data_IF_413515100376
#
_entry.id   IF_413515100376
#
_cell.length_a   1.000
_cell.length_b   1.000
_cell.length_c   1.000
_cell.angle_alpha   90.00
_cell.angle_beta   90.00
_cell.angle_gamma   90.00
#
_symmetry.space_group_name_H-M   'P 1'
#
loop_
_entity.id
_entity.type
_entity.pdbx_description
1 polymer ?
#
# COMPACT_ATOMS: atom_id res chain seq x y z
N UNK A 1 -16.80 -28.43 -19.74
CA UNK A 1 -15.57 -28.63 -18.16
C UNK A 1 -15.29 -27.61 -17.44
N UNK A 2 -14.95 -25.92 -18.17
CA UNK A 2 -14.37 -25.23 -17.60
C UNK A 2 -16.28 -24.68 -16.56
N UNK A 3 -16.92 -24.80 -16.92
CA UNK A 3 -18.28 -24.46 -15.85
C UNK A 3 -18.28 -25.53 -14.70
N UNK A 4 -18.23 -27.25 -15.48
CA UNK A 4 -18.07 -28.21 -14.39
C UNK A 4 -17.34 -27.79 -12.90
N UNK A 5 -16.07 -27.04 -13.31
CA UNK A 5 -14.63 -27.00 -12.56
C UNK A 5 -15.48 -25.56 -11.53
N UNK A 6 -15.65 -24.70 -12.43
CA UNK A 6 -16.47 -23.24 -11.77
C UNK A 6 -18.10 -23.41 -10.73
N UNK A 7 -18.42 -24.74 -11.14
CA UNK A 7 -19.83 -25.02 -10.38
C UNK A 7 -19.21 -25.67 -8.77
N UNK A 8 -17.92 -26.66 -9.03
CA UNK A 8 -17.58 -27.55 -7.65
C UNK A 8 -16.86 -26.02 -7.40
N UNK A 9 -15.59 -25.18 -7.49
CA UNK A 9 -15.36 -24.07 -6.95
C UNK A 9 -16.61 -23.12 -6.08
N UNK A 10 -16.97 -23.03 -6.89
CA UNK A 10 -18.46 -21.91 -6.01
C UNK A 10 -18.88 -23.22 -4.78
N UNK A 11 -19.12 -24.58 -4.66
CA UNK A 11 -19.64 -25.18 -3.61
C UNK A 11 -18.59 -24.86 -2.40
N UNK A 12 -17.06 -25.49 -3.14
CA UNK A 12 -16.31 -25.26 -1.98
C UNK A 12 -15.71 -24.05 -1.69
N UNK A 13 -15.83 -23.06 -1.96
CA UNK A 13 -15.88 -21.68 -1.69
C UNK A 13 -16.80 -20.94 -0.54
N UNK A 14 -18.24 -21.17 -1.07
CA UNK A 14 -19.44 -21.07 -0.11
C UNK A 14 -19.50 -22.15 1.45
N UNK A 15 -18.49 -23.18 0.91
CA UNK A 15 -18.03 -23.99 2.47
C UNK A 15 -17.44 -22.85 3.52
N UNK A 16 -16.16 -22.26 3.09
CA UNK A 16 -14.91 -21.44 3.51
C UNK A 16 -16.09 -20.34 4.28
N UNK A 17 -16.00 -20.48 5.69
CA UNK A 17 -16.88 -19.66 6.87
C UNK A 17 -16.01 -18.47 7.21
N UNK A 18 -14.98 -18.91 7.11
CA UNK A 18 -13.72 -18.04 7.66
C UNK A 18 -13.21 -16.61 6.22
N UNK A 19 -13.95 -16.51 5.46
CA UNK A 19 -13.38 -15.62 4.40
C UNK A 19 -15.27 -14.89 4.11
N UNK A 20 -15.35 -13.26 4.30
CA UNK A 20 -16.25 -12.93 3.66
C UNK A 20 -17.05 -12.81 2.48
N UNK A 21 -18.07 -12.75 2.28
CA UNK A 21 -18.95 -12.34 1.13
C UNK A 21 -18.00 -12.05 -0.40
N UNK A 22 -17.49 -10.55 0.10
CA UNK A 22 -16.89 -9.64 -0.83
C UNK A 22 -15.44 -10.47 -1.31
N UNK A 23 -14.42 -11.23 -0.73
CA UNK A 23 -13.54 -12.27 -0.79
C UNK A 23 -14.04 -13.46 -1.87
N UNK A 24 -15.24 -13.96 -1.35
CA UNK A 24 -15.58 -15.37 -1.92
C UNK A 24 -16.18 -14.83 -3.23
N UNK A 25 -16.96 -13.45 -3.36
CA UNK A 25 -17.46 -12.95 -5.14
C UNK A 25 -15.80 -13.03 -5.75
N UNK A 26 -14.72 -12.09 -4.80
CA UNK A 26 -13.57 -12.22 -5.87
C UNK A 26 -13.09 -12.44 -5.96
N UNK A 27 -12.57 -14.00 -5.14
CA UNK A 27 -12.14 -15.11 -5.79
C UNK A 27 -12.80 -15.78 -7.05
N UNK A 28 -14.25 -15.65 -7.09
CA UNK A 28 -14.85 -16.86 -7.98
C UNK A 28 -14.83 -16.02 -9.29
N UNK A 29 -14.81 -14.92 -8.90
CA UNK A 29 -14.30 -13.99 -10.47
C UNK A 29 -13.25 -14.17 -10.66
N UNK A 30 -12.02 -13.94 -10.26
CA UNK A 30 -10.73 -13.75 -10.70
C UNK A 30 -10.58 -15.43 -11.43
N UNK A 31 -10.96 -16.73 -10.49
CA UNK A 31 -10.65 -17.57 -11.56
C UNK A 31 -11.79 -18.60 -12.32
N UNK A 32 -13.15 -17.68 -12.27
CA UNK A 32 -13.85 -17.58 -13.30
C UNK A 32 -12.96 -16.88 -14.75
N UNK A 33 -12.60 -15.90 -14.65
CA UNK A 33 -11.61 -15.19 -15.78
C UNK A 33 -10.39 -16.11 -16.18
N UNK A 34 -9.64 -16.99 -15.55
CA UNK A 34 -8.69 -17.73 -15.80
C UNK A 34 -8.76 -19.01 -16.25
N UNK A 35 -10.40 -19.20 -16.08
CA UNK A 35 -11.02 -20.59 -16.72
C UNK A 35 -11.97 -19.95 -17.93
N UNK A 36 -11.79 -19.16 -18.01
CA UNK A 36 -12.63 -18.61 -19.46
C UNK A 36 -11.49 -19.25 -20.54
N UNK A 37 -10.09 -18.34 -20.21
CA UNK A 37 -9.26 -18.42 -21.05
C UNK A 37 -9.33 -16.94 -22.14
N UNK A 38 -9.89 -16.26 -21.53
CA UNK A 38 -10.01 -15.03 -22.12
C UNK A 38 -8.69 -14.28 -22.13
N UNK A 39 -7.66 -14.52 -22.34
CA UNK A 39 -6.43 -13.67 -22.94
C UNK A 39 -6.99 -12.56 -23.52
N UNK A 40 -6.62 -11.37 -22.72
CA UNK A 40 -6.60 -9.84 -23.60
C UNK A 40 -5.16 -10.29 -24.14
N UNK A 41 -4.79 -10.74 -25.51
CA UNK A 41 -4.31 -10.80 -26.21
C UNK A 41 -3.58 -9.28 -26.75
N UNK A 42 -2.10 -8.76 -25.92
CA UNK A 42 -1.62 -7.26 -26.56
C UNK A 42 -1.73 -7.59 -28.14
N UNK A 43 -2.23 -7.08 -28.86
CA UNK A 43 -1.45 -6.52 -30.36
C UNK A 43 -0.34 -5.73 -30.07
N UNK A 44 0.93 -6.36 -30.88
CA UNK A 44 2.09 -5.41 -30.53
C UNK A 44 1.95 -4.47 -31.55
N UNK A 45 1.50 -4.50 -32.43
CA UNK A 45 1.21 -3.66 -33.72
C UNK A 45 0.59 -2.04 -33.06
N UNK A 46 -0.20 -2.61 -31.74
CA UNK A 46 -1.28 -1.55 -31.38
C UNK A 46 0.13 -0.79 -30.28
N UNK A 47 1.05 -1.49 -29.76
CA UNK A 47 1.65 -0.52 -29.01
C UNK A 47 2.60 0.62 -29.61
N UNK A 48 2.41 1.89 -28.83
CA UNK A 48 3.39 2.90 -29.36
C UNK A 48 4.18 3.49 -27.92
N UNK A 49 4.87 3.87 -28.26
CA UNK A 49 5.79 4.75 -26.97
C UNK A 49 4.85 6.27 -26.80
N UNK A 50 4.35 5.91 -25.49
CA UNK A 50 3.62 7.26 -24.63
C UNK A 50 4.20 8.82 -25.11
N UNK A 51 3.28 9.52 -25.73
CA UNK A 51 3.64 11.03 -25.34
C UNK A 51 4.32 11.72 -24.43
N UNK A 52 4.16 12.90 -24.21
CA UNK A 52 5.10 13.77 -23.03
C UNK A 52 4.02 14.49 -22.17
N UNK A 53 2.65 14.04 -23.30
CA UNK A 53 1.25 14.55 -22.66
C UNK A 53 0.91 13.44 -21.71
N UNK A 54 0.88 11.64 -22.37
CA UNK A 54 0.63 10.57 -21.69
C UNK A 54 1.47 10.60 -20.18
N UNK A 55 2.53 10.40 -20.43
CA UNK A 55 3.77 10.29 -19.30
C UNK A 55 4.45 11.48 -19.69
N UNK A 56 3.80 12.76 -18.61
CA UNK A 56 4.30 14.28 -18.35
C UNK A 56 5.95 13.77 -17.90
N UNK A 57 6.76 14.46 -17.86
CA UNK A 57 8.33 14.64 -17.67
C UNK A 57 8.27 14.84 -16.43
N UNK A 58 8.64 14.74 -15.27
CA UNK A 58 9.02 15.52 -13.90
C UNK A 58 9.33 17.17 -13.93
N UNK A 59 10.13 17.25 -14.44
CA UNK A 59 10.62 18.82 -15.02
C UNK A 59 9.89 19.75 -15.45
N UNK A 60 8.90 18.99 -16.22
CA UNK A 60 7.94 20.20 -16.93
C UNK A 60 6.62 19.99 -16.02
N UNK A 61 6.70 19.46 -14.60
CA UNK A 61 5.43 19.77 -13.80
C UNK A 61 5.66 21.38 -13.41
N UNK A 62 4.35 22.19 -13.20
CA UNK A 62 4.81 23.36 -12.32
C UNK A 62 5.30 23.00 -10.89
N UNK A 63 5.71 24.20 -10.21
CA UNK A 63 6.41 23.83 -9.03
C UNK A 63 4.91 24.32 -7.86
N UNK A 64 5.48 23.26 -6.76
CA UNK A 64 4.47 23.37 -5.92
C UNK A 64 4.34 25.15 -5.15
N UNK A 65 3.00 25.13 -5.07
CA UNK A 65 3.32 26.74 -4.24
C UNK A 65 3.86 27.32 -3.17
N UNK A 66 4.11 28.45 -3.42
CA UNK A 66 5.21 29.14 -2.12
C UNK A 66 4.37 29.60 -0.60
N UNK A 67 3.31 29.84 -1.34
CA UNK A 67 2.42 30.05 -0.04
C UNK A 67 2.05 28.64 0.59
N UNK A 68 2.25 28.43 1.97
CA UNK A 68 1.75 27.60 2.73
C UNK A 68 0.73 27.45 3.36
N UNK A 69 -0.31 28.16 2.90
CA UNK A 69 -2.15 28.42 3.40
C UNK A 69 -2.76 27.52 2.20
N UNK A 70 -1.97 27.57 0.50
CA UNK A 70 -2.19 27.02 -0.72
C UNK A 70 -1.82 25.14 -0.38
N UNK A 71 -0.42 24.69 -0.05
CA UNK A 71 0.15 23.84 0.33
C UNK A 71 -0.63 23.53 0.91
N UNK A 72 -0.81 23.58 2.55
CA UNK A 72 -2.34 22.67 3.52
C UNK A 72 -3.09 22.92 2.94
N UNK A 73 -4.20 23.42 2.04
CA UNK A 73 -4.99 23.24 0.93
C UNK A 73 -5.32 21.95 0.19
N UNK A 74 -3.91 22.09 -0.50
CA UNK A 74 -3.64 20.42 -1.24
C UNK A 74 -3.44 19.61 -0.16
N UNK A 75 -2.30 19.27 0.83
CA UNK A 75 -2.22 18.27 1.68
C UNK A 75 -3.69 17.76 2.45
N UNK A 76 -4.57 18.51 2.53
CA UNK A 76 -5.38 17.98 3.19
C UNK A 76 -6.46 17.06 2.47
N UNK A 77 -5.93 17.46 1.44
CA UNK A 77 -6.68 16.44 0.49
C UNK A 77 -6.44 15.23 0.19
N UNK A 78 -5.07 14.97 0.53
CA UNK A 78 -3.82 14.25 0.32
C UNK A 78 -4.11 12.78 1.54
N UNK A 79 -4.05 11.58 1.06
CA UNK A 79 -3.53 10.24 1.66
C UNK A 79 -2.71 9.50 1.27
N UNK A 80 -1.82 9.10 2.03
CA UNK A 80 -0.64 8.44 2.33
C UNK A 80 -0.92 6.85 2.17
N UNK A 81 -0.81 6.22 1.11
CA UNK A 81 -0.88 4.51 1.38
C UNK A 81 0.19 3.83 0.86
N UNK A 82 0.63 2.86 2.17
CA UNK A 82 1.83 1.99 1.99
C UNK A 82 1.32 0.73 2.01
N UNK A 83 1.59 -0.02 0.97
CA UNK A 83 1.55 -1.30 0.62
C UNK A 83 2.46 -2.36 1.47
N UNK A 84 1.94 -2.74 2.72
CA UNK A 84 2.75 -3.80 3.60
C UNK A 84 2.29 -4.92 4.03
N UNK A 85 2.18 -5.65 2.52
CA UNK A 85 1.81 -6.86 2.59
C UNK A 85 2.78 -7.94 2.92
N UNK A 86 4.14 -7.03 1.88
CA UNK A 86 5.09 -8.40 1.97
C UNK A 86 5.86 -8.21 3.09
N UNK A 87 6.58 -9.72 3.17
CA UNK A 87 7.39 -9.78 4.59
C UNK A 87 9.18 -10.00 3.61
N UNK A 88 9.85 -9.92 4.79
CA UNK A 88 10.88 -9.98 4.75
C UNK A 88 11.83 -11.38 4.14
N UNK A 89 11.02 -12.08 3.85
CA UNK A 89 11.95 -13.47 3.82
C UNK A 89 12.68 -13.86 2.85
N UNK A 90 12.50 -13.01 1.54
CA UNK A 90 13.90 -12.92 1.07
C UNK A 90 15.35 -11.94 1.37
N UNK A 91 15.43 -11.30 2.41
CA UNK A 91 15.96 -10.56 3.03
C UNK A 91 16.79 -11.62 4.67
N UNK A 92 16.08 -13.08 4.92
CA UNK A 92 15.89 -13.54 5.98
C UNK A 92 15.62 -12.99 7.57
N UNK A 93 14.26 -12.67 7.19
CA UNK A 93 13.89 -12.16 8.19
C UNK A 93 12.41 -12.28 7.98
N UNK A 94 11.65 -12.54 9.33
CA UNK A 94 10.30 -13.86 9.45
C UNK A 94 9.34 -12.55 9.49
N UNK A 95 9.44 -11.32 9.97
CA UNK A 95 8.51 -9.88 9.52
C UNK A 95 7.92 -9.20 8.52
N UNK A 96 7.09 -8.10 9.06
CA UNK A 96 7.05 -7.28 7.76
C UNK A 96 8.09 -7.25 7.51
N UNK A 97 8.51 -6.56 5.76
CA UNK A 97 9.45 -5.90 5.50
C UNK A 97 9.64 -4.58 5.99
N UNK A 98 8.72 -3.91 6.50
CA UNK A 98 8.76 -2.19 6.75
C UNK A 98 8.86 -2.22 8.33
N UNK A 99 9.31 -3.14 9.01
CA UNK A 99 9.91 -3.22 10.39
C UNK A 99 11.39 -4.05 10.49
N UNK A 100 12.15 -3.72 9.70
CA UNK A 100 13.65 -4.27 9.16
C UNK A 100 13.94 -2.82 9.53
N UNK A 101 15.17 -2.67 10.55
CA UNK A 101 16.03 -2.00 10.87
C UNK A 101 16.84 -1.33 9.53
N UNK A 102 16.56 -0.32 9.23
CA UNK A 102 17.40 0.49 8.05
C UNK A 102 19.14 1.23 8.58
N UNK A 103 18.27 2.35 9.41
CA UNK A 103 19.83 3.23 9.67
C UNK A 103 19.34 3.44 11.20
N UNK A 104 20.29 3.32 11.70
CA UNK A 104 20.49 4.02 13.36
C UNK A 104 19.45 3.50 14.37
N UNK A 105 18.78 2.77 14.17
CA UNK A 105 17.94 1.79 14.90
C UNK A 105 16.69 2.34 14.45
N UNK A 106 16.42 2.75 13.17
CA UNK A 106 15.09 3.18 12.74
C UNK A 106 14.53 2.50 11.81
N UNK A 107 13.21 1.75 11.44
CA UNK A 107 13.01 1.04 10.59
C UNK A 107 12.60 1.70 9.26
N UNK A 108 11.83 0.92 8.81
CA UNK A 108 11.33 1.66 7.39
C UNK A 108 10.05 2.35 7.95
N UNK A 109 9.11 1.65 8.56
CA UNK A 109 8.31 2.53 9.22
C UNK A 109 8.26 3.38 9.73
N UNK A 110 9.27 3.45 10.63
CA UNK A 110 9.52 5.02 11.26
C UNK A 110 10.40 6.36 10.44
N UNK A 111 11.25 5.71 9.59
CA UNK A 111 10.95 6.43 8.30
C UNK A 111 9.86 7.48 8.12
N UNK A 112 8.98 6.37 7.63
CA UNK A 112 7.69 6.82 7.18
C UNK A 112 7.07 7.62 7.97
N UNK A 113 6.83 7.32 9.06
CA UNK A 113 6.12 7.61 10.02
C UNK A 113 6.56 9.77 10.14
N UNK A 114 8.00 9.46 10.24
CA UNK A 114 9.11 10.87 10.66
C UNK A 114 9.00 11.74 9.64
N UNK A 115 8.41 10.96 8.15
CA UNK A 115 8.08 11.98 7.10
C UNK A 115 6.95 12.66 7.00
N UNK A 116 6.07 11.93 7.38
CA UNK A 116 4.83 12.40 7.66
C UNK A 116 4.15 13.23 8.70
N UNK A 117 4.91 13.17 9.92
CA UNK A 117 4.84 14.10 10.98
C UNK A 117 5.64 15.70 10.68
N UNK A 118 6.81 15.69 10.12
CA UNK A 118 7.81 16.16 9.93
C UNK A 118 6.46 17.14 8.96
N UNK A 119 5.78 16.69 7.66
CA UNK A 119 5.18 17.34 6.60
C UNK A 119 3.93 17.79 7.63
N UNK A 120 3.13 17.17 8.35
CA UNK A 120 2.22 18.17 9.35
C UNK A 120 2.79 19.02 10.08
N UNK A 121 3.68 18.95 10.54
CA UNK A 121 4.28 19.80 11.57
C UNK A 121 4.74 20.97 10.88
N UNK A 122 5.48 21.03 9.41
CA UNK A 122 6.04 21.97 9.00
C UNK A 122 5.11 23.12 8.40
N UNK A 123 4.00 22.26 7.75
CA UNK A 123 2.11 22.92 6.76
C UNK A 123 0.87 23.10 7.82
N UNK A 124 1.00 22.61 9.01
CA UNK A 124 0.08 22.91 10.06
C UNK A 124 -1.06 21.85 8.86
N UNK A 125 -0.96 20.58 8.73
CA UNK A 125 -1.48 20.01 7.56
C UNK A 125 -2.16 18.41 9.07
N UNK A 126 -2.78 17.82 8.13
CA UNK A 126 -3.53 16.50 8.82
C UNK A 126 -3.35 15.38 7.85
N UNK A 127 -2.19 15.23 7.22
CA UNK A 127 -2.14 13.96 5.96
C UNK A 127 -2.13 12.39 6.84
N UNK A 128 -2.85 11.83 6.51
CA UNK A 128 -3.14 10.18 6.78
C UNK A 128 -2.51 9.47 6.37
N UNK A 129 -1.76 8.49 7.04
CA UNK A 129 -1.09 7.38 6.80
C UNK A 129 -1.59 6.20 6.52
N UNK A 130 -2.08 5.64 5.99
CA UNK A 130 -2.49 4.19 5.83
C UNK A 130 -1.15 3.15 5.45
N UNK A 131 -2.08 2.18 6.18
CA UNK A 131 -0.94 0.76 5.95
C UNK A 131 -1.94 0.16 5.58
N UNK A 132 -1.73 -0.88 4.35
CA UNK A 132 -2.14 -1.65 4.13
C UNK A 132 -1.59 -3.13 4.15
N UNK A 133 -1.95 -3.67 5.16
CA UNK A 133 -1.52 -4.95 5.79
C UNK A 133 -1.70 -6.10 5.20
N UNK A 134 -1.31 -7.31 5.31
CA UNK A 134 -1.92 -8.83 5.26
C UNK A 134 -2.12 -9.15 6.20
N UNK A 135 -2.99 -10.55 6.12
CA UNK A 135 -2.80 -11.50 7.26
C UNK A 135 -1.65 -11.54 7.84
N UNK A 136 -0.26 -12.29 7.07
CA UNK A 136 0.98 -12.43 7.23
C UNK A 136 1.42 -11.37 8.29
N UNK A 137 1.31 -10.03 8.15
CA UNK A 137 1.70 -8.68 8.78
C UNK A 137 1.12 -7.74 9.71
N UNK A 138 -0.32 -7.99 9.74
CA UNK A 138 -1.20 -7.15 10.76
C UNK A 138 -0.20 -7.00 11.77
N UNK A 139 -0.23 -8.29 12.83
CA UNK A 139 0.12 -8.50 14.11
C UNK A 139 1.31 -7.46 14.17
N UNK A 140 2.35 -7.95 13.74
CA UNK A 140 3.38 -7.35 14.31
C UNK A 140 3.65 -5.61 13.51
N UNK A 141 2.79 -5.60 12.62
CA UNK A 141 2.67 -4.24 11.92
C UNK A 141 2.25 -2.79 13.15
N UNK A 142 1.19 -3.81 13.95
CA UNK A 142 0.17 -3.12 15.13
C UNK A 142 1.17 -3.40 16.35
N UNK A 143 2.41 -3.60 16.58
CA UNK A 143 3.37 -3.86 17.79
C UNK A 143 4.10 -2.98 17.60
N UNK A 144 4.66 -2.98 16.18
CA UNK A 144 5.98 -1.99 15.34
C UNK A 144 5.22 -0.56 15.78
N UNK A 145 3.76 -0.33 15.63
CA UNK A 145 3.22 1.11 15.34
C UNK A 145 3.02 1.32 17.21
N UNK A 146 2.90 0.63 17.96
CA UNK A 146 2.73 0.96 19.02
C UNK A 146 4.15 1.29 20.19
N UNK A 147 5.56 0.54 19.44
CA UNK A 147 6.42 0.65 19.95
C UNK A 147 6.99 2.04 19.22
N UNK A 148 6.36 2.51 18.22
CA UNK A 148 7.01 4.18 17.63
C UNK A 148 6.52 5.27 18.27
N UNK A 149 4.99 4.91 19.03
CA UNK A 149 4.48 5.86 19.52
C UNK A 149 5.31 6.14 20.99
N UNK A 150 5.63 5.06 21.68
CA UNK A 150 6.40 4.88 22.70
C UNK A 150 8.00 5.78 22.42
N UNK A 151 8.83 5.87 21.37
CA UNK A 151 9.69 5.91 21.09
C UNK A 151 10.22 7.60 20.52
N UNK A 152 9.12 7.75 19.60
CA UNK A 152 8.92 9.10 19.31
C UNK A 152 8.78 10.00 20.50
N UNK A 153 7.99 10.10 21.89
CA UNK A 153 7.28 10.78 23.06
C UNK A 153 8.79 10.71 23.44
N UNK A 154 9.75 9.40 23.95
CA UNK A 154 11.06 9.44 24.68
C UNK A 154 11.85 10.89 23.91
N UNK A 155 11.71 10.08 22.38
CA UNK A 155 12.54 11.09 22.10
C UNK A 155 12.60 12.69 22.00
N UNK A 156 11.41 12.80 22.07
CA UNK A 156 10.72 14.75 21.80
C UNK A 156 11.26 14.86 23.42
N UNK A 157 10.99 14.18 24.55
CA UNK A 157 11.07 14.56 25.83
C UNK A 157 12.71 14.98 26.29
N UNK A 158 13.59 14.06 25.26
CA UNK A 158 15.32 14.64 25.16
C UNK A 158 15.69 15.61 24.71
N UNK A 159 14.81 16.89 24.23
CA UNK A 159 15.34 17.56 23.83
C UNK A 159 14.54 18.87 24.48
#
# INVERSE_FOLDING_TARGET
MADEKLAKLREAVAGLTQISENEKSGFISLVSRYLSGEEEHVEWGKIHTPTDEVVVPYDALEAAPEDIEETKKLLNKLAVLKLNGGLGTTMGCTGPKSVIEVRNGFTFLDLIVIQIESLNKKYGSNVPLLLMNSFNTHEDTLKAILSCQTSLTEQISEH
#
